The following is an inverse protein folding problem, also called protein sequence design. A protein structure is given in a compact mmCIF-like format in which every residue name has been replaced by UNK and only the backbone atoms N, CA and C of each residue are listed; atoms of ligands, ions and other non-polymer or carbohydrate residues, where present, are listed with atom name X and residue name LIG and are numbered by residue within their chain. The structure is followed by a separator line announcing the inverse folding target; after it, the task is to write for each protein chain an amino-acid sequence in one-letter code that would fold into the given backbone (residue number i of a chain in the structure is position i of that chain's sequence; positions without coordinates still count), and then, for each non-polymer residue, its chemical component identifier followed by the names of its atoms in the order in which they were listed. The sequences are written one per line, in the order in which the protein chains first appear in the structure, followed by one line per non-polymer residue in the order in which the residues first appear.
data_IF_497912397723
#
_entry.id   IF_497912397723
#
_cell.length_a   1.000
_cell.length_b   1.000
_cell.length_c   1.000
_cell.angle_alpha   90.00
_cell.angle_beta   90.00
_cell.angle_gamma   90.00
#
_symmetry.space_group_name_H-M   'P 1'
#
loop_
_entity.id
_entity.type
_entity.pdbx_description
1 polymer ?
#
# COMPACT_ATOMS: atom_id res chain seq x y z
N UNK A 1 -8.52 4.54 -15.79
CA UNK A 1 -9.75 5.11 -15.35
C UNK A 1 -9.41 6.42 -15.08
N UNK A 2 -8.70 6.84 -14.42
CA UNK A 2 -8.12 8.30 -14.32
C UNK A 2 -7.92 9.07 -15.83
N UNK A 3 -6.48 8.17 -16.67
CA UNK A 3 -6.22 8.70 -17.94
C UNK A 3 -7.42 8.78 -18.78
N UNK A 4 -8.76 7.97 -18.51
CA UNK A 4 -9.63 8.31 -19.74
C UNK A 4 -10.42 9.15 -19.33
N UNK A 5 -10.59 9.81 -17.91
CA UNK A 5 -11.59 10.92 -17.32
C UNK A 5 -10.40 12.24 -17.81
N UNK A 6 -9.32 12.47 -17.88
CA UNK A 6 -8.48 12.85 -18.03
C UNK A 6 -8.42 13.30 -19.95
N UNK A 7 -8.45 12.55 -20.56
CA UNK A 7 -8.61 12.86 -21.81
C UNK A 7 -10.19 13.18 -22.19
N UNK A 8 -11.47 12.87 -21.76
CA UNK A 8 -12.33 13.21 -22.07
C UNK A 8 -12.41 15.06 -21.31
N UNK A 9 -11.84 15.15 -20.25
CA UNK A 9 -11.51 17.17 -19.96
C UNK A 9 -10.54 17.50 -21.50
N UNK A 10 -9.70 17.10 -21.75
CA UNK A 10 -8.77 17.71 -22.79
C UNK A 10 -10.40 17.99 -23.90
N UNK A 11 -10.70 16.79 -24.13
CA UNK A 11 -11.39 17.01 -25.77
C UNK A 11 -12.95 17.94 -25.17
N UNK A 12 -13.37 17.59 -24.31
CA UNK A 12 -14.13 18.64 -23.79
C UNK A 12 -13.55 20.36 -23.66
N UNK A 13 -12.65 20.61 -23.20
CA UNK A 13 -12.11 21.88 -23.21
C UNK A 13 -11.41 22.22 -24.69
N UNK A 14 -11.08 21.52 -25.32
CA UNK A 14 -10.91 21.40 -26.59
C UNK A 14 -11.60 22.06 -27.58
N UNK A 15 -13.00 21.51 -27.47
CA UNK A 15 -14.68 21.45 -27.99
C UNK A 15 -14.90 22.87 -27.64
N UNK A 16 -14.97 23.17 -26.17
CA UNK A 16 -15.62 24.16 -25.62
C UNK A 16 -14.44 25.54 -26.32
N UNK A 17 -13.24 25.75 -25.77
CA UNK A 17 -12.68 26.83 -26.38
C UNK A 17 -12.04 26.75 -26.97
N UNK A 18 -10.63 25.69 -28.14
CA UNK A 18 -10.45 25.71 -29.00
C UNK A 18 -10.21 26.87 -29.52
N UNK A 19 -11.64 27.49 -29.97
CA UNK A 19 -11.86 28.44 -31.55
C UNK A 19 -11.50 29.82 -30.44
N UNK A 20 -11.44 29.94 -29.26
CA UNK A 20 -11.13 31.07 -28.74
C UNK A 20 -10.03 31.79 -28.01
N UNK A 21 -9.58 30.46 -27.62
CA UNK A 21 -8.25 30.78 -26.44
C UNK A 21 -7.09 30.09 -27.93
N UNK A 22 -6.03 30.58 -27.97
CA UNK A 22 -5.01 30.16 -29.11
C UNK A 22 -4.02 29.09 -28.52
N UNK A 23 -4.02 29.09 -26.81
CA UNK A 23 -3.21 28.13 -26.35
C UNK A 23 -3.93 26.27 -25.82
N UNK A 24 -5.49 26.41 -26.58
CA UNK A 24 -6.36 25.28 -26.51
C UNK A 24 -6.80 24.66 -27.66
N UNK A 25 -5.84 25.78 -28.79
CA UNK A 25 -5.83 25.12 -30.42
C UNK A 25 -5.94 23.84 -30.59
N UNK A 26 -5.11 23.15 -29.67
CA UNK A 26 -4.59 21.68 -29.97
C UNK A 26 -4.83 20.97 -29.42
N UNK A 27 -5.23 19.72 -29.63
CA UNK A 27 -5.47 18.70 -28.60
C UNK A 27 -4.18 18.52 -27.24
N UNK A 28 -2.87 18.63 -27.93
CA UNK A 28 -1.86 18.46 -26.96
C UNK A 28 -1.43 19.69 -25.91
N UNK A 29 -1.78 21.36 -26.74
CA UNK A 29 -1.53 21.96 -25.74
C UNK A 29 -3.03 21.92 -24.72
N UNK A 30 -4.13 21.80 -25.38
CA UNK A 30 -5.16 21.63 -23.70
C UNK A 30 -4.64 20.69 -23.13
N UNK A 31 -4.01 19.62 -23.30
CA UNK A 31 -3.64 18.97 -22.28
C UNK A 31 -2.85 19.18 -21.69
N UNK A 32 -1.68 19.97 -22.25
CA UNK A 32 -0.31 20.51 -21.49
C UNK A 32 -0.68 21.65 -20.15
N UNK A 33 -1.95 22.52 -20.85
CA UNK A 33 -2.47 23.73 -20.41
C UNK A 33 -3.24 23.11 -18.59
N UNK A 34 -4.35 21.46 -18.99
CA UNK A 34 -4.82 21.24 -18.06
C UNK A 34 -3.74 20.48 -17.26
N UNK A 35 -2.94 19.67 -17.35
CA UNK A 35 -1.92 19.37 -16.57
C UNK A 35 -0.93 20.57 -15.74
N UNK A 36 -0.65 21.51 -16.23
CA UNK A 36 -0.73 22.89 -15.50
C UNK A 36 -1.51 23.89 -14.71
N UNK A 37 -2.85 23.78 -14.80
CA UNK A 37 -3.65 23.81 -14.14
C UNK A 37 -4.07 23.13 -13.12
N UNK A 38 -3.51 21.69 -13.17
CA UNK A 38 -3.41 20.70 -12.23
C UNK A 38 -2.15 20.72 -11.09
N UNK A 39 -1.29 21.34 -11.59
CA UNK A 39 0.29 21.65 -10.41
C UNK A 39 -0.15 23.38 -10.04
N UNK A 40 -1.49 24.38 -10.23
CA UNK A 40 -1.77 25.09 -9.97
C UNK A 40 -0.79 25.86 -10.19
N UNK A 41 -0.30 26.25 -11.72
CA UNK A 41 0.78 27.38 -12.53
C UNK A 41 -0.04 27.70 -13.27
N UNK A 42 -1.30 27.59 -13.76
CA UNK A 42 -1.87 28.55 -14.85
C UNK A 42 -3.46 29.08 -14.05
N UNK A 43 -3.38 30.47 -13.93
CA UNK A 43 -4.91 31.15 -14.25
C UNK A 43 -5.55 30.82 -14.95
N UNK A 44 -6.91 30.09 -14.70
CA UNK A 44 -7.65 29.79 -15.50
C UNK A 44 -8.94 30.71 -15.96
N UNK A 45 -8.79 31.81 -15.79
CA UNK A 45 -9.14 33.16 -15.66
C UNK A 45 -9.73 33.36 -16.72
N UNK A 46 -8.58 33.28 -17.87
CA UNK A 46 -9.33 34.00 -19.29
C UNK A 46 -10.60 32.75 -19.87
N UNK A 47 -10.49 31.38 -19.33
CA UNK A 47 -11.64 30.40 -19.79
C UNK A 47 -13.11 30.98 -18.83
N UNK A 48 -12.80 31.61 -17.76
CA UNK A 48 -14.37 32.33 -17.26
C UNK A 48 -14.40 33.26 -17.26
N UNK A 49 -13.61 34.32 -18.41
CA UNK A 49 -14.04 35.73 -18.97
C UNK A 49 -15.07 35.44 -19.94
N UNK A 50 -14.49 34.33 -21.01
CA UNK A 50 -14.85 34.05 -22.08
C UNK A 50 -16.50 33.71 -21.93
N UNK A 51 -17.01 32.54 -20.77
CA UNK A 51 -18.24 31.62 -21.00
C UNK A 51 -18.62 31.70 -19.13
N UNK A 52 -18.66 32.67 -19.00
CA UNK A 52 -18.81 32.15 -17.07
C UNK A 52 -19.63 31.40 -16.78
N UNK A 53 -20.52 31.22 -17.00
CA UNK A 53 -21.32 29.94 -16.53
C UNK A 53 -20.93 28.50 -17.21
N UNK A 54 -20.75 28.09 -18.01
CA UNK A 54 -19.77 26.78 -18.76
C UNK A 54 -18.70 26.51 -18.56
N UNK A 55 -17.72 27.87 -18.10
CA UNK A 55 -16.48 27.54 -17.83
C UNK A 55 -16.39 27.81 -16.27
N UNK A 56 -16.60 28.30 -15.36
CA UNK A 56 -17.18 28.04 -14.23
C UNK A 56 -17.64 26.31 -13.67
N UNK A 57 -18.42 25.92 -14.65
CA UNK A 57 -19.16 24.50 -14.38
C UNK A 57 -17.89 23.46 -14.93
N UNK A 58 -17.14 23.71 -16.00
CA UNK A 58 -16.46 23.16 -16.21
C UNK A 58 -15.26 23.19 -15.26
N UNK A 59 -14.43 24.16 -15.12
CA UNK A 59 -13.48 24.01 -13.66
C UNK A 59 -13.77 23.95 -12.70
N UNK A 60 -15.09 23.52 -12.05
CA UNK A 60 -15.65 23.27 -11.30
C UNK A 60 -15.75 21.23 -10.80
N UNK A 61 -16.15 21.01 -12.22
CA UNK A 61 -16.34 19.72 -12.52
C UNK A 61 -14.93 18.71 -12.59
N UNK A 62 -13.81 19.21 -13.37
CA UNK A 62 -12.34 19.32 -13.20
C UNK A 62 -11.57 19.09 -11.75
N UNK A 63 -11.72 20.15 -10.95
CA UNK A 63 -11.15 20.51 -9.81
C UNK A 63 -11.76 19.41 -8.71
N UNK A 64 -13.04 19.29 -8.59
CA UNK A 64 -13.64 18.11 -8.00
C UNK A 64 -13.37 16.50 -7.92
N UNK A 65 -13.19 16.19 -10.04
CA UNK A 65 -12.70 15.17 -10.32
C UNK A 65 -10.99 14.41 -10.42
N UNK A 66 -10.47 15.72 -10.44
CA UNK A 66 -9.34 15.23 -11.03
C UNK A 66 -8.44 15.64 -9.54
N UNK A 67 -8.62 16.78 -9.11
CA UNK A 67 -7.67 16.87 -7.74
C UNK A 67 -8.20 16.44 -6.53
N UNK A 68 -9.67 16.45 -6.34
CA UNK A 68 -10.39 15.96 -4.95
C UNK A 68 -10.40 14.21 -5.48
N UNK A 69 -11.13 13.39 -6.23
CA UNK A 69 -11.03 12.08 -6.18
C UNK A 69 -9.56 11.13 -7.17
N UNK A 70 -9.03 12.40 -8.33
CA UNK A 70 -8.14 11.65 -8.49
C UNK A 70 -6.38 11.66 -7.98
N UNK A 71 -6.23 12.68 -7.05
CA UNK A 71 -5.40 12.52 -6.16
C UNK A 71 -5.32 11.39 -5.16
N UNK A 72 -6.88 11.72 -4.53
CA UNK A 72 -7.41 11.11 -3.38
C UNK A 72 -7.18 9.37 -3.42
N UNK A 73 -7.43 9.10 -4.86
CA UNK A 73 -7.48 7.56 -5.45
C UNK A 73 -5.79 7.24 -5.40
N UNK A 74 -5.07 8.02 -5.90
CA UNK A 74 -3.91 7.77 -5.84
C UNK A 74 -2.59 7.56 -5.19
N UNK A 75 -3.07 8.39 -3.49
CA UNK A 75 -2.93 8.11 -2.59
C UNK A 75 -3.29 7.20 -1.80
N UNK A 76 -4.60 6.75 -1.97
CA UNK A 76 -4.71 5.49 -1.45
C UNK A 76 -4.22 4.35 -2.18
N UNK A 77 -4.15 4.27 -3.23
CA UNK A 77 -3.38 3.06 -3.98
C UNK A 77 -1.63 3.21 -3.66
N UNK A 78 -1.75 4.59 -3.26
CA UNK A 78 0.37 4.23 -2.77
C UNK A 78 0.32 3.84 -1.52
N UNK A 79 -0.65 4.39 -0.68
CA UNK A 79 -0.83 4.14 0.66
C UNK A 79 -0.98 2.38 0.75
N UNK A 80 -1.86 1.36 0.06
CA UNK A 80 -2.62 0.21 -0.09
C UNK A 80 -0.65 -0.47 -0.63
N UNK A 81 -0.23 0.19 -1.50
CA UNK A 81 1.35 -0.69 -1.93
C UNK A 81 2.04 -0.40 -1.26
N UNK A 82 2.40 0.70 -0.18
CA UNK A 82 3.14 0.74 0.99
C UNK A 82 3.19 -0.34 2.04
N UNK A 83 1.63 -0.07 2.37
CA UNK A 83 1.32 -1.84 3.53
C UNK A 83 1.64 -2.79 2.90
N UNK A 84 0.95 -2.83 1.80
CA UNK A 84 1.35 -4.37 1.43
C UNK A 84 3.08 -4.87 0.91
N UNK A 85 3.79 -3.55 0.58
CA UNK A 85 5.27 -3.69 0.79
C UNK A 85 5.65 -4.30 2.16
N UNK A 86 5.44 -3.40 3.31
CA UNK A 86 6.07 -3.18 4.54
C UNK A 86 5.43 -4.85 5.12
N UNK A 87 3.80 -4.99 5.17
CA UNK A 87 3.05 -6.16 5.73
C UNK A 87 3.29 -7.49 5.12
N UNK A 88 3.39 -7.08 3.47
CA UNK A 88 3.63 -8.25 2.80
C UNK A 88 4.52 -9.71 3.31
N UNK A 89 5.85 -9.27 3.65
CA UNK A 89 6.58 -9.80 4.79
C UNK A 89 6.15 -10.79 5.91
N UNK A 90 5.29 -10.00 6.96
CA UNK A 90 5.25 -9.95 7.89
C UNK A 90 4.01 -10.94 7.82
N UNK A 91 3.09 -11.01 6.95
CA UNK A 91 1.65 -11.66 6.71
C UNK A 91 2.59 -13.05 5.83
N UNK A 92 3.53 -13.14 5.04
CA UNK A 92 3.75 -14.55 4.74
C UNK A 92 4.62 -15.05 5.33
N UNK A 93 5.54 -14.59 6.61
CA UNK A 93 6.09 -14.90 7.57
C UNK A 93 5.07 -15.58 8.57
N UNK A 94 3.89 -15.01 8.61
CA UNK A 94 2.65 -15.62 9.30
C UNK A 94 1.89 -16.55 8.66
N UNK A 95 1.72 -16.73 7.50
CA UNK A 95 1.28 -17.79 6.48
C UNK A 95 1.85 -19.04 6.47
N UNK A 96 3.65 -18.77 6.44
CA UNK A 96 4.59 -19.58 6.44
C UNK A 96 4.73 -20.73 7.98
N UNK A 97 4.68 -19.64 8.88
CA UNK A 97 4.39 -19.96 10.27
C UNK A 97 3.19 -20.91 10.22
N UNK A 98 1.83 -20.05 10.21
CA UNK A 98 0.53 -21.03 10.23
C UNK A 98 0.20 -22.55 9.41
N UNK A 99 0.84 -22.32 7.93
CA UNK A 99 1.17 -23.68 6.90
C UNK A 99 2.03 -24.42 7.98
N UNK A 100 3.31 -24.27 8.82
CA UNK A 100 4.28 -24.99 9.36
C UNK A 100 3.17 -25.00 11.11
N UNK A 101 2.37 -25.03 11.63
CA UNK A 101 1.68 -25.60 12.67
C UNK A 101 0.40 -26.57 12.48
N UNK A 102 0.03 -26.10 11.37
CA UNK A 102 -0.77 -26.49 10.26
C UNK A 102 -0.33 -27.91 9.46
N UNK A 103 0.75 -28.48 9.63
CA UNK A 103 0.95 -30.07 8.76
C UNK A 103 0.59 -30.75 9.67
N UNK A 104 0.91 -30.53 11.43
CA UNK A 104 0.23 -32.02 11.88
C UNK A 104 -0.98 -31.74 12.62
N UNK A 105 -2.12 -31.19 12.21
CA UNK A 105 -3.22 -31.36 12.86
C UNK A 105 -3.91 -32.40 12.35
N UNK A 106 -4.54 -33.31 13.27
CA UNK A 106 -5.29 -34.41 12.54
C UNK A 106 -6.75 -33.92 12.44
N UNK A 107 -7.24 -33.32 12.91
CA UNK A 107 -8.09 -32.34 12.49
C UNK A 107 -8.65 -31.80 10.86
N UNK A 108 -7.54 -32.05 10.03
CA UNK A 108 -8.01 -30.82 8.68
C UNK A 108 -8.20 -32.16 7.36
N UNK A 109 -7.25 -33.81 8.18
CA UNK A 109 -7.47 -35.16 7.41
C UNK A 109 -8.57 -35.68 7.49
N UNK A 110 -9.69 -35.29 9.12
CA UNK A 110 -10.81 -35.90 9.39
C UNK A 110 -11.71 -34.54 8.77
N UNK A 111 -11.64 -33.35 8.36
CA UNK A 111 -12.32 -32.49 7.82
C UNK A 111 -12.11 -32.66 5.89
N UNK A 112 -11.17 -33.07 5.41
CA UNK A 112 -11.40 -33.83 4.50
C UNK A 112 -11.73 -34.93 4.08
N UNK A 113 -11.66 -35.55 4.94
CA UNK A 113 -12.75 -37.02 4.93
C UNK A 113 -14.10 -36.53 4.87
N UNK A 114 -14.66 -35.84 6.17
CA UNK A 114 -15.63 -35.61 6.16
C UNK A 114 -16.35 -35.17 4.79
N UNK A 115 -15.22 -33.87 4.57
CA UNK A 115 -15.98 -33.54 3.06
C UNK A 115 -16.34 -34.05 1.88
N UNK A 116 -15.29 -35.40 1.99
CA UNK A 116 -15.35 -36.12 0.63
C UNK A 116 -16.37 -37.44 1.07
N UNK A 117 -16.87 -37.52 1.95
CA UNK A 117 -18.22 -38.24 2.76
C UNK A 117 -19.24 -37.66 2.33
N UNK A 118 -19.49 -36.24 2.51
CA UNK A 118 -20.66 -35.72 2.61
C UNK A 118 -21.11 -35.06 1.28
N UNK A 119 -19.32 -35.06 0.44
CA UNK A 119 -20.01 -34.90 -1.37
C UNK A 119 -20.54 -35.65 -1.88
N UNK A 120 -20.08 -37.03 -1.54
CA UNK A 120 -20.65 -38.24 -1.99
C UNK A 120 -22.16 -38.44 -1.28
N UNK A 121 -22.32 -37.98 -0.16
CA UNK A 121 -24.14 -38.24 0.10
C UNK A 121 -24.42 -37.02 -0.69
N UNK A 122 -24.15 -36.01 -0.84
CA UNK A 122 -24.66 -34.83 -1.38
C UNK A 122 -24.92 -35.31 -2.88
N UNK A 123 -24.04 -36.20 -3.81
CA UNK A 123 -23.96 -36.52 -5.01
C UNK A 123 -25.52 -37.49 -4.78
N UNK A 124 -25.59 -38.60 -4.09
CA UNK A 124 -26.35 -39.73 -4.10
C UNK A 124 -27.74 -38.64 -3.46
N UNK A 125 -27.73 -38.47 -2.94
CA UNK A 125 -29.09 -37.58 -2.34
C UNK A 125 -29.83 -36.70 -3.25
N UNK A 126 -29.30 -35.80 -3.83
CA UNK A 126 -29.60 -34.48 -4.76
C UNK A 126 -29.22 -34.54 -6.58
N UNK A 127 -29.05 -35.65 -7.42
CA UNK A 127 -28.92 -35.70 -8.40
C UNK A 127 -28.97 -34.61 -9.64
N UNK A 128 -30.41 -33.37 -9.19
CA UNK A 128 -30.42 -32.64 -9.61
C UNK A 128 -29.69 -31.33 -9.66
N UNK A 129 -29.04 -31.11 -8.20
CA UNK A 129 -28.20 -29.83 -8.20
C UNK A 129 -26.76 -30.20 -8.60
N UNK A 130 -26.40 -31.42 -8.82
CA UNK A 130 -25.46 -31.49 -9.46
C UNK A 130 -25.40 -31.32 -10.91
N UNK A 131 -26.42 -31.34 -11.78
CA UNK A 131 -26.85 -31.50 -12.72
C UNK A 131 -26.51 -29.49 -13.41
N UNK A 132 -27.45 -28.94 -12.24
CA UNK A 132 -27.74 -27.59 -12.07
C UNK A 132 -25.81 -27.19 -12.10
N UNK A 133 -25.26 -27.67 -10.74
CA UNK A 133 -23.77 -27.29 -11.12
C UNK A 133 -22.65 -27.22 -12.12
N UNK A 134 -22.71 -28.60 -12.86
CA UNK A 134 -22.18 -28.72 -13.88
C UNK A 134 -22.12 -27.78 -14.87
N UNK A 135 -23.50 -27.40 -15.22
CA UNK A 135 -23.96 -26.56 -16.27
C UNK A 135 -23.50 -25.32 -16.05
N UNK A 136 -23.54 -24.58 -14.95
CA UNK A 136 -22.94 -23.65 -14.37
C UNK A 136 -20.90 -23.76 -14.63
N UNK A 137 -20.49 -25.12 -14.67
CA UNK A 137 -19.04 -24.87 -15.11
C UNK A 137 -18.38 -24.75 -16.28
N UNK A 138 -19.54 -25.45 -17.09
CA UNK A 138 -19.85 -25.70 -18.74
C UNK A 138 -19.57 -24.08 -19.24
N UNK A 139 -20.90 -23.37 -18.45
CA UNK A 139 -20.83 -22.03 -18.43
C UNK A 139 -19.56 -20.98 -18.73
N UNK A 140 -18.89 -21.22 -17.36
CA UNK A 140 -17.83 -20.09 -17.39
C UNK A 140 -16.75 -20.71 -18.38
N UNK A 141 -16.15 -22.06 -18.44
CA UNK A 141 -15.29 -22.63 -19.67
C UNK A 141 -15.63 -22.15 -20.57
N UNK A 142 -16.77 -22.24 -21.37
CA UNK A 142 -17.29 -21.34 -22.72
C UNK A 142 -16.99 -19.43 -23.02
N UNK A 143 -16.17 -19.66 -21.84
CA UNK A 143 -16.05 -17.86 -21.93
C UNK A 143 -14.80 -16.93 -21.77
N UNK A 144 -13.68 -18.32 -21.82
CA UNK A 144 -12.37 -18.03 -21.54
C UNK A 144 -11.69 -18.03 -22.90
N UNK A 145 -12.11 -18.87 -23.94
CA UNK A 145 -11.10 -19.28 -24.96
C UNK A 145 -11.62 -18.22 -26.20
N UNK A 146 -12.81 -17.31 -26.54
CA UNK A 146 -12.66 -16.67 -27.69
C UNK A 146 -12.70 -15.47 -27.74
N UNK A 147 -11.92 -14.83 -27.21
CA UNK A 147 -11.50 -13.00 -27.50
C UNK A 147 -9.90 -12.91 -27.87
N UNK A 148 -9.03 -13.31 -28.73
CA UNK A 148 -8.23 -13.08 -29.44
C UNK A 148 -8.54 -12.97 -30.61
N UNK A 149 -7.64 -11.79 -31.76
CA UNK A 149 -8.40 -11.72 -33.10
C UNK A 149 -9.92 -10.96 -33.31
N UNK A 150 -10.29 -10.19 -33.54
CA UNK A 150 -10.51 -9.53 -34.57
C UNK A 150 -10.82 -7.79 -34.13
N UNK A 151 -10.48 -6.89 -34.90
CA UNK A 151 -10.56 -5.38 -35.32
C UNK A 151 -12.29 -4.90 -35.30
N UNK A 152 -12.04 -4.03 -34.99
CA UNK A 152 -13.35 -2.98 -35.73
C UNK A 152 -14.47 -2.68 -35.25
N UNK A 153 -14.31 -1.34 -35.27
CA UNK A 153 -16.04 -0.43 -35.14
C UNK A 153 -17.09 -0.66 -34.59
N UNK A 154 -17.32 0.22 -33.70
CA UNK A 154 -18.41 1.09 -33.22
C UNK A 154 -19.81 0.77 -32.29
N UNK A 155 -20.04 1.78 -31.74
CA UNK A 155 -21.54 2.35 -31.33
C UNK A 155 -22.26 1.49 -30.39
N UNK A 156 -22.00 2.55 -29.29
CA UNK A 156 -23.45 2.80 -28.37
C UNK A 156 -24.42 1.81 -27.80
N UNK A 157 -24.36 2.09 -26.19
CA UNK A 157 -25.38 1.32 -25.56
C UNK A 157 -25.32 0.62 -24.09
N UNK A 158 -26.03 1.94 -22.64
CA UNK A 158 -26.35 1.96 -22.11
C UNK A 158 -27.23 0.98 -21.41
N UNK A 159 -26.91 1.00 -20.25
CA UNK A 159 -27.66 0.73 -19.04
C UNK A 159 -27.42 -0.13 -18.04
N UNK A 160 -27.45 -0.08 -16.96
CA UNK A 160 -28.03 -0.04 -15.45
C UNK A 160 -27.53 -1.20 -14.88
N UNK A 161 -27.83 -1.24 -13.30
CA UNK A 161 -27.52 -1.70 -12.17
C UNK A 161 -26.18 -2.12 -11.02
N UNK A 162 -26.26 -2.44 -10.24
CA UNK A 162 -27.66 -2.11 -9.02
C UNK A 162 -26.78 -2.68 -7.17
N UNK A 163 -27.11 -1.71 -6.31
CA UNK A 163 -26.39 -2.92 -5.34
C UNK A 163 -24.83 -2.82 -4.56
N UNK A 164 -24.48 -2.49 -3.27
CA UNK A 164 -25.47 -2.64 -2.23
C UNK A 164 -24.52 -3.55 -1.05
N UNK A 165 -24.90 -3.09 -0.10
CA UNK A 165 -23.89 -3.93 1.00
C UNK A 165 -22.88 -3.17 1.85
N UNK A 166 -22.99 -2.09 2.78
CA UNK A 166 -23.45 -2.32 4.38
C UNK A 166 -22.86 -4.01 4.99
N UNK A 167 -21.73 -3.27 5.76
CA UNK A 167 -21.29 -3.86 7.05
C UNK A 167 -20.51 -3.06 7.52
N UNK A 168 -21.58 -2.57 9.00
CA UNK A 168 -21.12 -2.09 10.24
C UNK A 168 -20.16 -3.32 11.00
N UNK A 169 -18.85 -2.28 11.29
CA UNK A 169 -18.12 -3.33 12.16
C UNK A 169 -17.69 -2.41 13.56
N UNK A 170 -17.65 -3.14 14.93
CA UNK A 170 -18.32 -2.31 15.89
C UNK A 170 -16.89 -2.58 16.71
N UNK A 171 -16.26 -1.52 17.00
CA UNK A 171 -15.10 -1.88 17.50
C UNK A 171 -15.37 -1.61 19.46
N UNK A 172 -14.61 -2.60 20.27
CA UNK A 172 -14.76 -2.84 21.31
C UNK A 172 -13.44 -2.20 22.05
N UNK A 173 -13.31 -0.76 22.20
CA UNK A 173 -12.29 0.23 23.44
C UNK A 173 -11.87 -1.28 24.58
N UNK A 174 -10.85 -1.25 24.59
CA UNK A 174 -10.56 -1.94 25.94
C UNK A 174 -9.32 -0.95 26.60
N UNK A 175 -9.52 -0.18 27.62
CA UNK A 175 -8.31 0.82 28.50
C UNK A 175 -7.60 -0.06 29.13
N UNK A 176 -6.44 -0.51 28.42
CA UNK A 176 -5.73 -0.86 29.94
C UNK A 176 -4.82 0.64 30.01
N UNK A 177 -5.01 0.48 31.58
CA UNK A 177 -4.39 1.16 32.68
C UNK A 177 -3.36 1.19 33.02
N UNK A 178 -2.26 2.34 32.82
CA UNK A 178 -0.94 2.23 33.26
C UNK A 178 -0.87 1.71 34.52
N UNK A 179 0.40 1.19 34.68
CA UNK A 179 1.56 1.14 35.90
C UNK A 179 2.48 -0.17 35.51
N UNK A 180 3.40 0.78 34.69
CA UNK A 180 5.24 0.12 35.34
C UNK A 180 5.85 1.56 35.83
N UNK A 181 6.23 1.49 37.21
CA UNK A 181 6.97 2.35 37.95
C UNK A 181 8.67 2.32 37.50
N UNK A 182 8.98 2.94 36.85
CA UNK A 182 10.61 3.12 36.54
C UNK A 182 10.93 2.86 38.00
N UNK A 183 11.74 1.64 38.40
CA UNK A 183 12.68 1.74 39.37
C UNK A 183 14.00 0.51 38.99
N UNK A 184 14.81 1.86 38.99
CA UNK A 184 16.18 2.00 38.97
C UNK A 184 17.07 1.07 40.25
N UNK A 185 18.04 0.30 39.81
CA UNK A 185 18.94 -0.12 41.12
C UNK A 185 19.46 -1.41 40.03
N UNK A 186 20.48 -1.30 39.61
CA UNK A 186 21.97 -1.39 39.96
C UNK A 186 22.72 -2.27 40.22
N UNK A 187 24.07 -2.35 39.10
CA UNK A 187 24.98 -3.09 38.56
C UNK A 187 25.27 -3.92 39.63
N UNK A 188 25.95 -5.52 39.61
CA UNK A 188 26.89 -5.84 40.14
C UNK A 188 27.49 -7.36 39.02
N UNK A 189 28.65 -7.08 38.99
CA UNK A 189 29.70 -8.26 37.99
C UNK A 189 30.00 -9.06 39.21
N UNK A 190 29.89 -10.57 38.61
CA UNK A 190 30.44 -11.62 39.59
C UNK A 190 30.21 -12.45 38.48
N UNK A 191 31.55 -13.11 38.44
CA UNK A 191 32.24 -14.20 38.70
C UNK A 191 31.17 -15.75 37.86
N UNK A 192 32.62 -16.14 37.00
CA UNK A 192 33.33 -17.47 37.06
C UNK A 192 32.85 -18.38 38.16
N UNK A 193 32.78 -19.58 37.35
CA UNK A 193 32.39 -20.95 38.03
C UNK A 193 30.99 -21.24 37.47
N UNK A 194 30.84 -22.37 36.68
CA UNK A 194 31.12 -24.17 37.15
C UNK A 194 31.37 -24.26 35.56
N UNK A 195 32.79 -24.58 35.16
CA UNK A 195 33.18 -26.16 34.54
C UNK A 195 32.73 -27.46 35.42
N UNK A 196 31.54 -27.86 34.76
CA UNK A 196 31.40 -29.82 34.85
C UNK A 196 30.33 -30.32 34.99
N UNK A 197 30.23 -31.21 33.51
CA UNK A 197 29.78 -32.69 33.71
C UNK A 197 30.16 -33.46 32.20
N UNK A 198 31.08 -33.65 32.45
CA UNK A 198 30.83 -35.54 32.48
C UNK A 198 29.91 -35.68 31.40
N UNK A 199 30.63 -36.03 29.58
CA UNK A 199 30.39 -37.25 28.79
C UNK A 199 30.09 -38.54 29.59
N UNK A 200 28.57 -38.80 29.75
CA UNK A 200 27.95 -40.07 30.21
C UNK A 200 27.38 -40.65 28.80
N UNK A 201 28.11 -41.77 27.91
CA UNK A 201 28.10 -42.01 27.01
C UNK A 201 27.13 -43.13 27.10
N UNK A 202 25.36 -43.23 27.59
CA UNK A 202 24.51 -44.33 28.13
C UNK A 202 23.88 -44.71 26.76
N UNK A 203 24.42 -46.04 26.10
CA UNK A 203 23.72 -46.57 25.19
C UNK A 203 22.22 -47.12 26.09
N UNK A 204 21.45 -46.49 25.44
CA UNK A 204 19.88 -46.73 26.24
C UNK A 204 18.99 -47.15 25.26
N UNK A 205 18.95 -48.15 24.49
CA UNK A 205 17.95 -48.48 24.43
C UNK A 205 16.37 -47.53 23.79
N UNK A 206 16.15 -48.68 22.50
CA UNK A 206 14.92 -47.78 21.99
C UNK A 206 13.64 -48.12 22.13
N UNK A 207 12.99 -47.57 22.90
CA UNK A 207 11.69 -47.38 23.21
C UNK A 207 11.44 -46.04 23.21
N UNK A 208 10.78 -45.51 21.88
CA UNK A 208 10.21 -44.43 21.81
C UNK A 208 8.88 -44.25 22.05
N UNK A 209 9.03 -44.18 23.88
CA UNK A 209 7.91 -43.37 24.89
C UNK A 209 7.67 -41.82 24.13
N UNK A 210 6.52 -42.09 23.81
CA UNK A 210 6.40 -40.67 22.55
C UNK A 210 5.88 -39.99 23.75
N UNK A 211 6.85 -38.90 24.08
CA UNK A 211 7.05 -37.73 25.22
C UNK A 211 5.57 -36.48 24.79
N UNK A 212 4.86 -36.66 24.65
CA UNK A 212 4.07 -35.16 24.22
C UNK A 212 4.98 -34.31 25.15
N UNK A 213 5.11 -32.94 25.13
CA UNK A 213 5.07 -32.37 26.12
C UNK A 213 4.20 -31.61 26.54
N UNK A 214 4.36 -31.75 28.26
CA UNK A 214 3.02 -31.32 28.42
C UNK A 214 2.77 -29.56 28.18
N UNK A 215 1.35 -29.47 28.29
CA UNK A 215 0.75 -28.41 27.99
C UNK A 215 1.46 -26.64 28.45
N UNK A 216 1.90 -27.03 29.88
CA UNK A 216 2.56 -25.58 30.86
C UNK A 216 3.59 -25.37 30.65
N UNK A 217 4.73 -26.69 29.88
CA UNK A 217 5.84 -26.37 29.27
C UNK A 217 6.17 -25.97 27.83
N UNK A 218 5.10 -26.39 27.14
CA UNK A 218 4.91 -25.48 25.87
C UNK A 218 4.79 -23.76 26.13
N UNK A 219 3.56 -23.51 27.02
CA UNK A 219 3.25 -22.20 27.18
C UNK A 219 4.15 -21.43 27.68
N UNK A 220 5.07 -22.27 28.77
CA UNK A 220 5.88 -21.43 28.94
C UNK A 220 7.11 -21.40 28.13
N UNK A 221 7.93 -21.92 27.08
CA UNK A 221 8.13 -21.75 26.11
C UNK A 221 7.67 -20.59 25.31
N UNK A 222 6.97 -20.66 24.76
CA UNK A 222 6.10 -19.60 24.46
C UNK A 222 6.37 -18.19 24.86
N UNK A 223 6.21 -18.23 26.14
CA UNK A 223 6.14 -17.02 26.95
C UNK A 223 7.67 -16.46 26.81
N UNK A 224 8.70 -17.38 27.11
CA UNK A 224 10.11 -16.81 26.68
C UNK A 224 10.54 -16.50 25.18
N UNK A 225 9.99 -17.34 24.39
CA UNK A 225 10.17 -16.79 23.16
C UNK A 225 9.32 -15.83 22.51
N UNK A 226 8.40 -15.55 22.85
CA UNK A 226 7.74 -14.09 22.79
C UNK A 226 8.16 -12.83 23.33
N UNK A 227 8.80 -12.56 24.60
CA UNK A 227 9.40 -12.42 25.35
C UNK A 227 10.95 -11.86 24.36
N UNK A 228 11.50 -12.34 24.33
CA UNK A 228 12.88 -12.34 23.49
C UNK A 228 12.73 -11.86 21.92
N UNK A 229 12.05 -12.03 21.51
CA UNK A 229 11.08 -11.75 19.50
C UNK A 229 10.38 -9.79 19.95
N UNK A 230 10.08 -9.99 21.19
CA UNK A 230 9.77 -8.43 21.44
C UNK A 230 10.51 -7.79 22.07
N UNK A 231 11.56 -8.41 22.32
CA UNK A 231 12.61 -7.66 22.73
C UNK A 231 13.50 -7.23 21.53
N UNK A 232 13.91 -8.08 20.98
CA UNK A 232 14.50 -7.86 19.19
C UNK A 232 13.66 -7.09 18.68
N UNK A 233 12.51 -6.97 18.85
CA UNK A 233 11.38 -5.90 17.81
C UNK A 233 11.75 -4.47 18.27
N UNK A 234 11.91 -4.53 19.66
CA UNK A 234 12.15 -2.91 20.41
C UNK A 234 13.18 -2.63 20.11
N UNK A 235 14.53 -3.50 20.08
CA UNK A 235 16.14 -2.95 19.98
C UNK A 235 16.00 -2.54 18.23
N UNK A 236 15.36 -3.02 17.67
CA UNK A 236 15.39 -2.90 16.20
C UNK A 236 14.35 -1.66 15.76
N UNK A 237 13.67 -1.49 16.68
CA UNK A 237 12.94 -0.03 16.89
C UNK A 237 13.61 0.92 16.80
N UNK A 238 14.31 0.73 18.33
CA UNK A 238 15.11 2.17 18.64
C UNK A 238 16.06 2.14 17.57
N UNK A 239 16.93 1.30 17.03
CA UNK A 239 18.08 1.71 16.06
C UNK A 239 17.55 1.89 14.44
N UNK A 240 16.13 1.86 14.23
CA UNK A 240 15.46 2.30 13.05
C UNK A 240 15.82 3.46 13.20
N UNK A 241 14.91 4.16 14.42
CA UNK A 241 14.28 5.35 14.92
C UNK A 241 15.70 6.28 15.11
N UNK A 242 16.90 5.80 14.99
CA UNK A 242 18.05 6.63 15.80
C UNK A 242 18.59 6.75 14.31
N UNK A 243 18.53 5.80 13.15
CA UNK A 243 18.84 6.38 12.11
C UNK A 243 18.18 6.58 10.98
N UNK A 244 17.16 6.83 11.45
CA UNK A 244 15.78 7.94 10.48
C UNK A 244 16.38 9.57 11.11
N UNK A 245 17.09 9.32 12.65
CA UNK A 245 16.60 10.64 13.18
C UNK A 245 18.13 11.06 12.06
N UNK A 246 19.28 10.65 12.08
CA UNK A 246 20.24 10.50 11.45
C UNK A 246 20.44 11.09 9.84
N UNK A 247 19.10 10.36 9.16
CA UNK A 247 19.30 10.92 7.71
C UNK A 247 18.61 12.17 7.77
N UNK A 248 17.70 12.44 8.68
CA UNK A 248 16.46 13.70 8.71
C UNK A 248 17.99 15.29 9.20
N UNK A 249 18.90 14.65 10.12
CA UNK A 249 19.76 15.60 10.48
C UNK A 249 20.87 15.92 9.46
N UNK A 250 21.09 14.46 8.28
CA UNK A 250 21.26 15.11 7.10
C UNK A 250 20.95 16.15 6.02
N UNK A 251 19.66 15.50 5.57
CA UNK A 251 18.78 16.63 4.92
C UNK A 251 18.75 17.79 5.15
N UNK A 252 18.92 18.02 6.30
CA UNK A 252 18.59 19.50 6.78
C UNK A 252 19.84 19.98 6.57
N UNK A 253 20.72 19.41 7.05
CA UNK A 253 22.58 19.61 6.50
C UNK A 253 22.15 20.36 5.17
N UNK A 254 22.06 19.37 4.15
CA UNK A 254 22.39 19.42 2.52
C UNK A 254 21.41 20.30 2.16
N UNK A 255 19.95 20.72 2.89
CA UNK A 255 19.00 22.25 2.47
C UNK A 255 19.82 23.24 2.54
N UNK A 256 20.67 23.61 4.35
CA UNK A 256 21.20 24.77 4.30
C UNK A 256 22.53 25.00 3.40
N UNK A 257 22.86 23.86 2.87
CA UNK A 257 24.05 23.78 1.99
C UNK A 257 23.71 24.31 0.28
N UNK A 258 22.16 23.86 -0.11
CA UNK A 258 22.07 24.17 -0.70
C UNK A 258 21.53 25.80 -1.10
N UNK A 259 20.89 26.27 -0.12
CA UNK A 259 19.92 27.60 -0.05
C UNK A 259 21.45 28.64 0.18
N UNK A 260 22.66 28.17 0.67
CA UNK A 260 24.11 28.94 0.66
C UNK A 260 24.57 28.91 -0.45
N UNK A 261 24.60 27.78 -0.80
CA UNK A 261 24.74 27.71 -2.50
C UNK A 261 23.99 28.76 -3.64
N UNK A 262 22.53 28.50 -3.71
CA UNK A 262 21.73 29.27 -3.93
C UNK A 262 22.01 30.89 -3.82
N UNK A 263 22.29 31.56 -2.88
CA UNK A 263 22.93 32.72 -2.06
C UNK A 263 23.73 32.58 -2.68
N UNK A 264 25.23 32.53 -3.04
CA UNK A 264 26.49 32.73 -3.65
C UNK A 264 26.23 32.43 -4.94
N UNK A 265 25.16 32.00 -5.41
CA UNK A 265 25.21 32.10 -7.21
C UNK A 265 24.42 33.37 -7.64
N UNK A 266 23.25 33.63 -6.56
CA UNK A 266 22.75 35.17 -6.80
C UNK A 266 23.72 36.31 -6.56
N UNK A 267 24.51 36.18 -5.68
CA UNK A 267 25.35 37.12 -5.49
C UNK A 267 26.30 37.32 -7.02
N UNK A 268 27.16 36.37 -6.89
CA UNK A 268 27.73 36.28 -8.22
C UNK A 268 27.15 36.54 -9.35
N UNK A 269 26.03 36.29 -9.91
CA UNK A 269 24.79 36.93 -10.64
C UNK A 269 25.07 38.84 -10.58
N UNK A 270 24.56 39.18 -9.33
CA UNK A 270 24.47 40.22 -9.41
C UNK A 270 25.63 41.37 -9.30
N UNK A 271 26.95 40.51 -9.14
CA UNK A 271 28.43 41.13 -9.23
C UNK A 271 28.48 41.14 -11.11
N UNK A 272 28.33 40.63 -11.60
CA UNK A 272 27.60 40.25 -13.26
C UNK A 272 27.68 41.33 -13.85
N UNK A 273 26.02 41.13 -13.40
CA UNK A 273 24.86 42.17 -14.08
C UNK A 273 25.79 43.89 -13.89
N UNK A 274 26.57 44.14 -12.46
CA UNK A 274 26.55 45.46 -11.88
C UNK A 274 27.76 46.01 -13.13
N UNK A 275 28.79 45.06 -13.47
CA UNK A 275 30.26 44.75 -13.87
C UNK A 275 29.64 45.00 -15.78
N UNK A 276 28.22 44.65 -16.26
CA UNK A 276 28.39 44.86 -17.42
C UNK A 276 27.31 46.11 -17.29
N UNK A 277 26.66 46.59 -16.46
CA UNK A 277 26.29 47.97 -16.34
C UNK A 277 27.11 49.39 -16.52
N UNK A 278 28.13 48.64 -15.40
CA UNK A 278 29.44 49.83 -15.16
C UNK A 278 30.41 49.96 -16.97
N UNK A 279 30.16 48.57 -17.68
CA UNK A 279 31.00 48.72 -18.81
C UNK A 279 30.06 49.47 -19.95
N UNK A 280 28.75 49.53 -20.02
CA UNK A 280 27.86 49.27 -20.38
C UNK A 280 27.89 51.32 -20.89
N UNK A 281 28.45 51.82 -19.35
CA UNK A 281 28.54 53.61 -19.04
C UNK A 281 29.51 54.14 -19.52
N UNK A 282 30.93 53.47 -20.19
CA UNK A 282 31.80 53.92 -20.41
C UNK A 282 32.35 54.28 -21.89
N UNK A 283 30.82 53.27 -22.59
CA UNK A 283 30.70 53.67 -24.12
C UNK A 283 29.82 54.85 -24.10
#
# INVERSE_FOLDING_TARGET
MFGVAFIGFVMAFNIGFGDKILEMSTFAKSAVYLCRAFVRDVKLMPVYDLTPIFGAGLIMIFYLTMLLVGLALMFAMMADSLFNAKYSKVLKEKADHAAYWHEDEPLEEFARWTKRKSWWLLKRYFPSLNDRIQKYRQSQEGQGEHEMDDFGHNSSGFGKAQGGLALQDRRPSVATKDSWRMGGGGGKRALEDDRQSSHSTGYSDDSEINHRPRPQDLMRAIEHMSGRILSEITVTGIEIKSELHDVCERVAQMQMAVEELTWRCDKVKGEQESQLQDDLHEF
#
